data_IF_104651813838
#
_entry.id   IF_104651813838
#
_cell.length_a   1.000
_cell.length_b   1.000
_cell.length_c   1.000
_cell.angle_alpha   90.00
_cell.angle_beta   90.00
_cell.angle_gamma   90.00
#
_symmetry.space_group_name_H-M   'P 1'
#
loop_
_entity.id
_entity.type
_entity.pdbx_description
1 polymer ?
#
# COMPACT_ATOMS: atom_id res chain seq x y z
N UNK A 1 -10.83 -65.95 -19.61
CA UNK A 1 -10.84 -64.62 -20.68
C UNK A 1 -11.46 -63.07 -20.10
N UNK A 2 -10.85 -62.31 -19.47
CA UNK A 2 -11.39 -61.19 -18.56
C UNK A 2 -11.44 -60.32 -19.38
N UNK A 3 -12.16 -59.43 -19.57
CA UNK A 3 -12.36 -58.24 -20.68
C UNK A 3 -11.25 -57.32 -20.43
N UNK A 4 -10.47 -56.87 -21.46
CA UNK A 4 -9.37 -55.93 -21.52
C UNK A 4 -9.85 -54.48 -21.70
N UNK A 5 -11.25 -54.62 -22.09
CA UNK A 5 -11.93 -53.24 -22.46
C UNK A 5 -12.53 -52.37 -21.35
N UNK A 6 -12.50 -52.68 -19.99
CA UNK A 6 -12.69 -51.73 -19.20
C UNK A 6 -11.76 -50.83 -18.34
N UNK A 7 -10.53 -51.42 -18.90
CA UNK A 7 -8.96 -50.61 -18.00
C UNK A 7 -8.99 -49.32 -19.02
N UNK A 8 -9.07 -49.23 -20.56
CA UNK A 8 -8.77 -48.72 -21.94
C UNK A 8 -10.04 -47.04 -20.87
N UNK A 9 -11.17 -47.54 -20.63
CA UNK A 9 -12.15 -46.31 -20.35
C UNK A 9 -11.18 -45.73 -18.93
N UNK A 10 -10.71 -46.36 -17.78
CA UNK A 10 -10.49 -45.78 -16.97
C UNK A 10 -9.22 -45.21 -17.01
N UNK A 11 -8.71 -45.69 -17.57
CA UNK A 11 -7.06 -44.81 -17.67
C UNK A 11 -7.28 -43.81 -19.16
N UNK A 12 -8.09 -43.49 -19.76
CA UNK A 12 -8.30 -42.18 -20.33
C UNK A 12 -8.80 -41.07 -19.65
N UNK A 13 -9.62 -41.10 -18.69
CA UNK A 13 -10.22 -40.79 -17.72
C UNK A 13 -9.44 -39.84 -16.63
N UNK A 14 -8.48 -40.42 -15.82
CA UNK A 14 -7.81 -40.39 -15.05
C UNK A 14 -6.56 -39.53 -15.63
N UNK A 15 -6.16 -39.96 -17.05
CA UNK A 15 -5.05 -38.67 -17.87
C UNK A 15 -5.44 -37.33 -18.24
N UNK A 16 -7.08 -37.09 -18.03
CA UNK A 16 -7.33 -35.98 -18.10
C UNK A 16 -7.47 -34.90 -16.85
N UNK A 17 -7.72 -36.17 -15.67
CA UNK A 17 -8.15 -35.04 -14.36
C UNK A 17 -6.68 -34.66 -13.92
N UNK A 18 -5.80 -35.84 -14.35
CA UNK A 18 -3.95 -35.69 -13.98
C UNK A 18 -3.40 -33.93 -14.58
N UNK A 19 -4.12 -33.36 -15.95
CA UNK A 19 -3.66 -32.66 -16.41
C UNK A 19 -4.70 -31.64 -16.23
N UNK A 20 -5.39 -31.37 -15.30
CA UNK A 20 -6.28 -30.13 -15.08
C UNK A 20 -5.58 -29.30 -13.66
N UNK A 21 -4.50 -29.57 -13.17
CA UNK A 21 -4.13 -28.76 -12.10
C UNK A 21 -2.90 -27.93 -12.44
N UNK A 22 -2.48 -27.88 -13.83
CA UNK A 22 -1.78 -26.92 -14.27
C UNK A 22 -1.81 -25.54 -15.21
N UNK A 23 -3.43 -25.59 -15.03
CA UNK A 23 -4.13 -23.73 -15.24
C UNK A 23 -4.19 -23.38 -14.07
N UNK A 24 -3.78 -23.60 -12.88
CA UNK A 24 -4.16 -22.62 -11.76
C UNK A 24 -3.42 -21.19 -12.35
N UNK A 25 -4.17 -20.24 -12.63
CA UNK A 25 -3.38 -18.67 -12.64
C UNK A 25 -3.17 -18.44 -11.15
N UNK A 26 -1.92 -18.62 -10.95
CA UNK A 26 -1.20 -18.00 -9.82
C UNK A 26 -1.56 -16.50 -9.59
N UNK A 27 -2.08 -16.14 -8.68
CA UNK A 27 -2.80 -15.23 -8.42
C UNK A 27 -1.48 -14.00 -8.38
N UNK A 28 -1.06 -13.14 -9.32
CA UNK A 28 0.04 -12.35 -9.59
C UNK A 28 -0.43 -11.21 -9.19
N UNK A 29 -0.51 -10.87 -7.44
CA UNK A 29 -0.89 -9.95 -6.87
C UNK A 29 -0.12 -8.44 -7.90
N UNK A 30 -0.68 -7.41 -7.87
CA UNK A 30 0.06 -6.09 -8.15
C UNK A 30 1.11 -5.85 -7.55
N UNK A 31 2.20 -6.29 -7.75
CA UNK A 31 3.49 -5.40 -6.65
C UNK A 31 3.81 -4.44 -6.84
N UNK A 32 3.02 -3.48 -7.23
CA UNK A 32 3.23 -2.13 -7.80
C UNK A 32 2.24 -1.13 -6.47
N UNK A 33 3.24 0.49 -6.21
CA UNK A 33 1.93 1.10 -5.00
C UNK A 33 0.61 0.88 -5.33
N UNK A 34 0.09 1.39 -4.31
CA UNK A 34 -1.17 2.01 -4.15
C UNK A 34 -1.67 2.49 -5.08
N UNK A 35 -2.93 1.97 -5.82
CA UNK A 35 -3.60 2.34 -6.89
C UNK A 35 -4.36 3.74 -6.83
N UNK A 36 -3.60 4.59 -8.11
CA UNK A 36 -4.38 6.28 -7.87
C UNK A 36 -5.90 6.21 -7.28
N UNK A 37 -6.74 5.55 -7.86
CA UNK A 37 -8.08 5.62 -7.23
C UNK A 37 -8.40 5.60 -5.22
N UNK A 38 -7.41 5.00 -4.71
CA UNK A 38 -7.10 4.88 -3.81
C UNK A 38 -6.85 6.25 -2.99
N UNK A 39 -6.46 7.50 -3.63
CA UNK A 39 -5.75 8.42 -3.45
C UNK A 39 -7.11 9.62 -2.73
N UNK A 40 -8.06 9.30 -2.66
CA UNK A 40 -9.32 10.45 -2.05
C UNK A 40 -9.55 9.34 -0.52
N UNK A 41 -10.40 8.41 -0.97
CA UNK A 41 -10.46 7.78 0.31
C UNK A 41 -9.58 6.82 1.02
N UNK A 42 -8.52 6.97 0.51
CA UNK A 42 -7.37 5.83 1.08
C UNK A 42 -7.83 4.24 1.50
N UNK A 43 -8.60 4.00 0.56
CA UNK A 43 -9.32 2.65 0.93
C UNK A 43 -8.60 1.60 -0.36
N UNK A 44 -7.99 0.64 0.61
CA UNK A 44 -6.74 -0.48 -0.41
C UNK A 44 -7.75 -1.27 -1.35
N UNK A 45 -7.31 -1.42 -2.37
CA UNK A 45 -7.80 -2.31 -3.36
C UNK A 45 -7.33 -3.37 -3.39
N UNK A 46 -7.38 -3.89 -2.47
CA UNK A 46 -7.28 -5.19 -2.62
C UNK A 46 -7.92 -6.52 -2.34
N UNK A 47 -8.61 -7.75 -3.46
CA UNK A 47 -9.47 -8.39 -3.10
C UNK A 47 -9.46 -9.39 -1.55
N UNK A 48 -10.62 -9.03 -1.34
CA UNK A 48 -10.87 -9.97 0.17
C UNK A 48 -10.24 -9.76 1.06
N UNK A 49 -9.68 -8.20 1.36
CA UNK A 49 -9.21 -7.78 3.06
C UNK A 49 -10.51 -7.68 3.65
N UNK A 50 -10.91 -7.71 4.11
CA UNK A 50 -11.82 -7.37 5.67
C UNK A 50 -10.78 -6.45 6.96
N UNK A 51 -10.73 -5.21 7.49
CA UNK A 51 -10.71 -4.87 8.03
C UNK A 51 -10.38 -5.83 10.01
N UNK A 52 -8.93 -6.29 9.84
CA UNK A 52 -8.68 -7.60 10.73
C UNK A 52 -8.64 -7.38 12.06
N UNK A 53 -8.74 -5.83 12.62
CA UNK A 53 -8.25 -5.61 13.55
C UNK A 53 -8.82 -4.67 14.14
N UNK A 54 -9.72 -4.90 15.27
CA UNK A 54 -10.92 -3.26 16.30
C UNK A 54 -9.95 -2.14 16.72
N UNK A 55 -8.35 -2.38 16.87
CA UNK A 55 -7.25 -1.04 17.08
C UNK A 55 -6.15 -0.67 15.59
N UNK A 56 -6.18 0.22 15.33
CA UNK A 56 -5.15 0.09 14.03
C UNK A 56 -3.78 0.11 14.85
N UNK A 57 -2.69 -0.87 14.30
CA UNK A 57 -1.73 -1.00 15.02
C UNK A 57 -0.11 -0.14 15.12
N UNK A 58 -1.01 0.58 14.00
CA UNK A 58 0.16 1.85 13.06
C UNK A 58 0.08 2.90 14.16
N UNK A 59 0.82 4.11 13.94
CA UNK A 59 0.79 5.79 14.19
C UNK A 59 1.38 6.67 13.47
N UNK A 60 1.17 7.56 13.24
CA UNK A 60 2.13 8.90 11.75
C UNK A 60 1.90 9.55 13.15
N UNK A 61 3.60 9.71 13.59
CA UNK A 61 3.95 10.45 14.21
C UNK A 61 5.42 10.85 13.56
N UNK A 62 5.34 12.86 13.81
CA UNK A 62 6.63 13.78 14.02
C UNK A 62 7.71 13.29 14.64
N UNK A 63 8.98 13.34 14.07
CA UNK A 63 10.53 12.72 14.53
C UNK A 63 10.79 14.06 15.75
N UNK A 64 10.00 14.64 15.07
CA UNK A 64 10.58 16.09 16.10
C UNK A 64 8.94 16.64 17.17
N UNK A 65 8.50 16.06 17.59
CA UNK A 65 7.00 15.55 18.55
C UNK A 65 6.60 17.17 18.16
N UNK A 66 6.59 17.71 17.03
CA UNK A 66 6.01 19.28 16.57
C UNK A 66 4.57 19.50 16.68
N UNK A 67 3.95 20.18 16.72
CA UNK A 67 2.42 20.23 16.81
C UNK A 67 2.16 22.08 15.63
N UNK A 68 3.08 22.51 15.48
CA UNK A 68 2.49 23.54 14.16
C UNK A 68 3.93 23.19 13.26
N UNK A 69 3.29 24.04 11.87
CA UNK A 69 4.51 24.10 11.01
C UNK A 69 4.16 25.40 10.67
N UNK A 70 5.73 26.01 9.65
CA UNK A 70 5.70 26.83 9.18
C UNK A 70 5.68 27.00 7.97
N UNK A 71 4.77 27.40 7.00
CA UNK A 71 4.81 27.33 5.58
C UNK A 71 6.29 26.94 4.97
N UNK A 72 5.88 26.13 3.76
CA UNK A 72 7.57 25.76 2.93
C UNK A 72 8.66 25.13 3.89
N UNK A 73 8.44 24.82 5.07
CA UNK A 73 9.26 23.97 6.09
C UNK A 73 9.03 22.45 5.56
N UNK A 74 10.35 22.11 5.88
CA UNK A 74 10.16 20.39 6.04
C UNK A 74 10.16 20.03 7.62
N UNK A 75 9.56 19.16 7.30
CA UNK A 75 8.95 17.91 8.87
C UNK A 75 9.75 16.54 8.05
N UNK A 76 9.61 15.33 9.51
CA UNK A 76 9.52 14.46 9.23
C UNK A 76 8.94 13.45 10.06
N UNK A 77 7.97 12.96 9.02
CA UNK A 77 6.43 11.94 9.80
C UNK A 77 7.26 10.68 9.57
N UNK A 78 6.99 9.82 10.55
CA UNK A 78 7.52 8.34 10.64
C UNK A 78 6.02 7.69 11.06
N UNK A 79 6.36 6.26 10.30
CA UNK A 79 4.63 5.35 10.30
C UNK A 79 5.68 4.63 11.68
N UNK A 80 5.05 4.49 12.46
CA UNK A 80 5.47 3.70 13.54
C UNK A 80 4.48 2.43 13.97
N UNK A 81 4.95 1.52 14.77
CA UNK A 81 3.80 0.58 15.51
C UNK A 81 4.47 -0.76 15.38
N UNK A 82 3.57 -1.75 14.22
CA UNK A 82 3.59 -2.86 13.48
C UNK A 82 4.15 -3.22 12.60
N UNK A 83 4.64 -4.16 12.16
CA UNK A 83 5.30 -4.18 10.63
C UNK A 83 3.96 -4.53 9.76
N UNK A 84 4.85 -3.59 8.61
CA UNK A 84 3.75 -3.53 7.14
C UNK A 84 4.20 -3.52 6.12
N UNK A 85 3.50 -4.05 5.11
CA UNK A 85 3.94 -4.44 3.60
C UNK A 85 3.84 -3.52 2.84
N UNK A 86 2.27 -2.68 2.52
CA UNK A 86 1.30 -2.23 1.77
C UNK A 86 1.27 -0.80 2.44
N UNK A 87 1.33 0.62 1.90
CA UNK A 87 1.02 2.10 2.71
C UNK A 87 0.70 2.95 1.32
N UNK A 88 0.09 3.94 2.17
CA UNK A 88 -0.51 5.00 1.14
C UNK A 88 -0.45 6.05 2.26
N UNK A 89 0.77 7.57 2.12
CA UNK A 89 0.88 8.68 3.21
C UNK A 89 0.23 9.39 2.57
N UNK A 90 -0.33 10.66 2.69
CA UNK A 90 -0.53 11.92 2.77
C UNK A 90 -0.57 13.14 3.62
N UNK A 91 -0.28 14.31 3.44
CA UNK A 91 -1.04 14.78 4.26
C UNK A 91 -1.69 15.84 3.36
N UNK A 92 -2.79 16.07 4.46
CA UNK A 92 -4.46 17.26 4.07
C UNK A 92 -4.39 17.97 4.72
N UNK A 93 -5.52 19.00 4.50
CA UNK A 93 -6.07 19.79 5.06
C UNK A 93 -6.65 19.09 6.48
N UNK A 94 -6.99 19.73 7.59
CA UNK A 94 -8.26 19.08 8.14
C UNK A 94 -9.66 19.25 7.75
N UNK A 95 -10.53 17.84 7.34
CA UNK A 95 -11.57 18.08 6.88
C UNK A 95 -11.89 17.23 5.24
N UNK A 96 -10.53 18.05 4.96
CA UNK A 96 -10.56 17.91 3.41
C UNK A 96 -10.07 16.58 2.88
N UNK A 97 -10.06 16.26 1.65
CA UNK A 97 -9.86 14.98 1.07
C UNK A 97 -8.65 14.67 -0.09
N UNK A 98 -8.16 15.79 -0.16
CA UNK A 98 -7.15 16.16 -1.37
C UNK A 98 -5.73 16.39 -0.47
N UNK A 99 -4.53 15.78 -1.21
CA UNK A 99 -3.36 15.91 -0.55
C UNK A 99 -2.47 17.38 -0.45
N UNK A 100 -1.64 17.70 0.17
CA UNK A 100 -0.92 18.73 0.21
C UNK A 100 0.99 18.47 0.48
N UNK A 101 1.65 19.63 -0.01
CA UNK A 101 2.63 19.26 0.48
C UNK A 101 3.18 18.70 -0.55
N UNK A 102 4.59 18.37 -0.08
CA UNK A 102 5.59 17.42 -1.39
C UNK A 102 6.54 16.87 -0.27
N UNK A 103 6.89 15.35 -0.76
CA UNK A 103 7.55 14.32 -0.06
C UNK A 103 9.07 14.59 -0.86
N UNK A 104 9.86 14.60 -0.19
CA UNK A 104 10.99 14.56 -0.81
C UNK A 104 11.83 13.34 -1.67
N UNK A 105 12.74 13.38 -2.58
CA UNK A 105 13.19 11.91 -3.25
C UNK A 105 13.77 11.06 -2.68
N UNK A 106 14.48 11.25 -0.94
CA UNK A 106 15.61 10.65 -0.10
C UNK A 106 14.45 9.65 0.69
N UNK A 107 13.70 8.40 0.02
CA UNK A 107 12.86 7.54 0.20
C UNK A 107 13.93 6.60 1.26
N UNK A 108 12.85 6.70 2.05
CA UNK A 108 13.31 4.79 2.55
C UNK A 108 13.12 3.83 1.60
N UNK A 109 14.00 2.62 1.81
CA UNK A 109 14.41 1.54 0.64
C UNK A 109 12.47 0.99 0.25
N UNK A 110 12.38 0.02 -0.52
CA UNK A 110 11.03 -0.50 -0.81
C UNK A 110 9.54 0.61 -0.88
N UNK A 111 9.93 1.44 -1.13
CA UNK A 111 8.79 2.75 -1.00
C UNK A 111 9.14 3.50 -2.07
N UNK A 112 8.23 4.27 -2.55
CA UNK A 112 8.03 5.27 -3.84
C UNK A 112 7.40 6.64 -3.97
N UNK A 113 7.74 7.43 -4.79
CA UNK A 113 6.94 8.93 -4.86
C UNK A 113 5.29 8.60 -5.96
N UNK A 114 4.43 9.24 -5.29
CA UNK A 114 3.13 9.07 -6.03
C UNK A 114 2.58 10.12 -6.04
N UNK A 115 1.67 10.60 -7.60
CA UNK A 115 1.06 11.47 -7.47
C UNK A 115 -0.02 11.59 -7.32
N UNK A 116 -1.47 11.66 -6.65
CA UNK A 116 -2.36 11.40 -6.18
C UNK A 116 -3.40 13.24 -7.33
N UNK A 117 -2.64 14.45 -6.72
CA UNK A 117 -3.41 15.27 -7.33
C UNK A 117 -1.97 16.45 -8.13
N UNK A 118 -0.78 16.68 -7.10
CA UNK A 118 0.32 17.31 -7.72
C UNK A 118 1.71 16.39 -7.35
N UNK A 119 2.96 16.51 -8.17
CA UNK A 119 3.54 15.63 -8.22
C UNK A 119 4.44 15.68 -6.39
N UNK A 120 4.62 14.13 -6.50
CA UNK A 120 5.14 13.48 -5.11
C UNK A 120 4.37 14.03 -3.71
N UNK A 121 2.85 14.52 -4.01
CA UNK A 121 2.11 14.94 -2.60
C UNK A 121 1.60 13.57 -2.08
N UNK A 122 2.17 11.99 -2.58
CA UNK A 122 1.38 11.02 -1.32
C UNK A 122 3.13 10.15 -1.62
N UNK A 123 2.83 8.91 -0.85
CA UNK A 123 4.50 8.39 -0.77
C UNK A 123 3.12 6.91 -0.89
N UNK A 124 4.19 5.84 -1.18
CA UNK A 124 3.35 4.34 -0.79
C UNK A 124 4.30 3.44 -1.15
N UNK A 125 4.30 1.83 -1.11
CA UNK A 125 5.52 0.77 -1.28
C UNK A 125 5.50 1.09 -2.81
N UNK A 126 6.74 -0.14 -2.93
CA UNK A 126 7.09 0.21 -4.30
C UNK A 126 7.12 -1.57 -4.87
N UNK A 127 7.39 -2.49 -3.82
CA UNK A 127 7.19 -3.87 -3.21
C UNK A 127 6.68 -4.34 -2.23
N UNK A 128 6.16 -5.46 -2.00
CA UNK A 128 6.06 -5.94 -0.94
C UNK A 128 6.66 -6.45 0.28
N UNK A 129 8.24 -6.15 0.24
CA UNK A 129 8.89 -6.41 1.22
C UNK A 129 8.38 -5.47 2.37
N UNK A 130 8.60 -6.15 3.44
CA UNK A 130 8.36 -5.87 5.02
C UNK A 130 9.47 -4.32 5.25
N UNK A 131 8.87 -3.15 5.44
CA UNK A 131 8.60 -2.26 6.06
C UNK A 131 9.10 -2.29 7.79
N UNK A 132 10.34 -1.84 8.19
CA UNK A 132 10.16 -1.70 9.77
C UNK A 132 9.05 -0.61 10.18
N UNK A 133 9.47 -1.16 11.44
CA UNK A 133 8.46 -0.31 12.47
C UNK A 133 8.49 0.70 13.09
N UNK A 134 9.26 1.36 12.30
CA UNK A 134 9.90 2.64 12.30
C UNK A 134 10.28 3.30 10.66
N UNK A 135 9.32 3.99 9.98
CA UNK A 135 9.64 4.21 8.52
C UNK A 135 9.53 5.98 8.45
N UNK A 136 10.58 6.64 8.47
CA UNK A 136 10.11 8.03 7.73
C UNK A 136 10.09 8.55 6.50
N UNK A 137 9.59 9.74 6.59
CA UNK A 137 9.41 10.70 5.41
C UNK A 137 9.46 11.88 5.38
N UNK A 138 10.44 12.42 4.81
CA UNK A 138 10.95 14.16 5.02
C UNK A 138 9.59 14.92 3.91
N UNK A 139 8.55 15.98 4.53
CA UNK A 139 7.38 16.33 3.72
C UNK A 139 7.54 17.37 3.60
N UNK A 140 7.39 17.89 2.88
CA UNK A 140 7.87 19.76 2.75
C UNK A 140 6.40 20.20 2.84
N UNK A 141 6.39 21.27 3.30
CA UNK A 141 4.73 22.06 3.87
C UNK A 141 4.36 22.78 2.69
N UNK A 142 3.24 23.14 2.65
CA UNK A 142 2.87 24.11 1.29
C UNK A 142 3.57 25.51 1.71
N UNK A 143 3.65 26.57 0.57
CA UNK A 143 4.15 27.53 0.73
C UNK A 143 3.44 28.92 1.43
N UNK A 144 1.98 28.35 1.17
CA UNK A 144 1.04 29.11 1.50
C UNK A 144 0.15 28.44 3.30
N UNK A 145 -0.15 29.22 3.79
CA UNK A 145 -0.87 28.51 5.61
C UNK A 145 -1.61 28.06 4.70
N UNK A 146 -2.22 26.98 5.01
CA UNK A 146 -3.48 26.39 4.44
C UNK A 146 -4.37 25.95 6.07
N UNK A 147 -4.37 26.45 7.31
CA UNK A 147 -4.36 25.91 8.49
C UNK A 147 -4.29 24.64 8.87
N UNK A 148 -4.73 23.98 9.69
CA UNK A 148 -4.75 22.75 10.62
C UNK A 148 -4.36 21.65 9.24
N UNK A 149 -3.07 21.02 9.55
CA UNK A 149 -3.07 19.85 8.39
C UNK A 149 -2.96 18.38 9.32
N UNK A 150 -3.25 17.42 8.99
CA UNK A 150 -2.71 15.86 9.07
C UNK A 150 -2.10 14.64 8.17
N UNK A 151 -1.61 13.95 8.57
CA UNK A 151 -1.23 13.00 7.67
C UNK A 151 -1.98 11.89 8.01
N UNK A 152 -2.57 11.45 7.02
CA UNK A 152 -3.21 10.22 6.73
C UNK A 152 -2.57 8.79 5.95
#
# INVERSE_FOLDING_TARGET
MAPASKYLCLASVLGWLLLLPLFLPSAVGWKFGAPTNACFDMMPRHERIKENTPKCPYKLELQDEATTYIPGETLTVCVTGSLFQGFLLQARVVGGTLPVGTFQENLPNNTQLMKCSSDNDSVTHSNVVTKADHTCFKWKAPSDDLGDLRFV
#
